data_IF_916196216842
#
_entry.id   IF_916196216842
#
_cell.length_a   1.000
_cell.length_b   1.000
_cell.length_c   1.000
_cell.angle_alpha   90.00
_cell.angle_beta   90.00
_cell.angle_gamma   90.00
#
_symmetry.space_group_name_H-M   'P 1'
#
loop_
_entity.id
_entity.type
_entity.pdbx_description
1 polymer ?
#
# COMPACT_ATOMS: atom_id res chain seq x y z
N UNK A 1 -0.02 16.55 10.40
CA UNK A 1 0.46 15.21 11.10
C UNK A 1 -0.52 14.25 10.91
N UNK A 2 0.77 12.91 10.42
CA UNK A 2 -0.24 11.39 10.55
C UNK A 2 1.09 10.62 11.20
N UNK A 3 0.01 9.27 11.28
CA UNK A 3 0.48 8.00 11.70
C UNK A 3 2.05 7.78 10.87
N UNK A 4 3.04 7.06 11.62
CA UNK A 4 4.23 7.40 10.96
C UNK A 4 4.17 5.59 10.01
N UNK A 5 5.28 5.44 9.30
CA UNK A 5 5.19 4.61 8.21
C UNK A 5 5.46 3.23 8.62
N UNK A 6 5.58 2.76 10.46
CA UNK A 6 5.92 1.91 11.26
C UNK A 6 5.45 2.24 12.49
N UNK A 7 3.62 1.91 12.30
CA UNK A 7 2.64 2.49 13.43
C UNK A 7 2.43 1.34 14.41
N UNK A 8 2.28 0.44 14.11
CA UNK A 8 2.27 -0.82 15.56
C UNK A 8 2.22 -2.05 15.49
N UNK A 9 2.27 -2.56 16.29
CA UNK A 9 1.87 -4.30 16.13
C UNK A 9 0.39 -4.69 16.18
N UNK A 10 0.01 -4.50 15.40
CA UNK A 10 -1.95 -4.99 15.56
C UNK A 10 -2.83 -3.47 14.39
N UNK A 11 -4.44 -3.57 13.97
CA UNK A 11 -4.94 -2.81 13.23
C UNK A 11 -5.22 -1.51 13.90
N UNK A 12 -5.40 -0.30 13.43
CA UNK A 12 -5.50 0.65 13.26
C UNK A 12 -6.64 1.12 14.40
N UNK A 13 -7.65 0.37 14.00
CA UNK A 13 -8.81 -0.03 14.27
C UNK A 13 -8.80 -0.55 16.10
N UNK A 14 -7.30 -0.76 16.44
CA UNK A 14 -7.72 -1.12 18.07
C UNK A 14 -7.08 -0.50 18.98
N UNK A 15 -7.19 0.81 18.43
CA UNK A 15 -6.65 2.37 19.14
C UNK A 15 -5.39 2.22 19.93
N UNK A 16 -4.80 1.34 19.40
CA UNK A 16 -2.77 0.75 20.12
C UNK A 16 -2.64 2.39 19.67
N UNK A 17 -1.67 3.11 20.76
CA UNK A 17 -0.57 4.35 20.56
C UNK A 17 0.06 3.86 19.10
N UNK A 18 0.47 4.99 18.58
CA UNK A 18 1.64 5.28 17.20
C UNK A 18 2.88 5.02 17.48
N UNK A 19 3.84 4.01 17.18
CA UNK A 19 5.28 3.97 18.00
C UNK A 19 5.98 5.10 16.83
N UNK A 20 5.09 5.51 15.88
CA UNK A 20 5.68 6.68 15.23
C UNK A 20 4.65 7.40 14.75
N UNK A 21 5.12 9.01 13.95
CA UNK A 21 4.25 9.88 13.96
C UNK A 21 5.45 10.56 12.82
N UNK A 22 4.55 10.86 11.56
CA UNK A 22 4.86 12.25 10.59
C UNK A 22 4.50 13.52 10.86
N UNK A 23 5.34 14.68 11.39
CA UNK A 23 5.09 15.90 10.91
C UNK A 23 5.92 16.22 10.12
N UNK A 24 5.43 17.15 8.94
CA UNK A 24 5.24 17.47 7.75
C UNK A 24 4.74 18.85 7.61
N UNK A 25 4.95 20.15 7.50
CA UNK A 25 4.94 21.51 7.89
C UNK A 25 4.29 22.30 6.33
N UNK A 26 4.85 21.62 5.23
CA UNK A 26 4.66 21.94 3.82
C UNK A 26 3.77 21.40 3.64
N UNK A 27 3.47 20.22 3.78
CA UNK A 27 1.75 19.49 2.89
C UNK A 27 1.91 18.00 4.00
N UNK A 28 1.78 16.73 3.18
CA UNK A 28 1.68 15.66 3.73
C UNK A 28 2.33 14.63 2.66
N UNK A 29 2.64 13.87 2.83
CA UNK A 29 3.12 12.74 1.83
C UNK A 29 2.34 11.75 0.50
N UNK A 30 1.18 11.85 1.36
CA UNK A 30 -0.08 11.49 0.28
C UNK A 30 -0.51 12.07 -0.49
N UNK A 31 -0.42 13.29 -0.61
CA UNK A 31 -1.23 14.99 -1.24
C UNK A 31 -0.48 15.19 -1.92
N UNK A 32 -0.53 14.61 -3.54
CA UNK A 32 0.41 15.02 -4.67
C UNK A 32 0.38 16.18 -5.24
N UNK A 33 -0.63 16.92 -4.84
CA UNK A 33 -1.64 18.47 -5.26
C UNK A 33 -0.47 19.39 -5.00
N UNK A 34 0.47 19.48 -4.21
CA UNK A 34 1.26 20.32 -3.38
C UNK A 34 2.74 19.58 -3.15
N UNK A 35 3.86 20.18 -2.91
CA UNK A 35 4.74 19.73 -2.64
C UNK A 35 4.91 19.40 -0.69
N UNK A 36 5.70 18.02 -0.27
CA UNK A 36 5.75 17.90 1.02
C UNK A 36 7.30 17.82 1.65
N UNK A 37 7.10 17.94 3.03
CA UNK A 37 8.34 18.02 3.43
C UNK A 37 9.30 16.77 2.96
N UNK A 38 8.86 15.47 3.06
CA UNK A 38 9.34 14.64 2.59
C UNK A 38 9.90 14.55 0.78
N UNK A 39 9.36 15.21 0.14
CA UNK A 39 9.47 15.32 -1.32
C UNK A 39 10.77 16.09 -1.37
N UNK A 40 10.51 17.18 -0.87
CA UNK A 40 11.92 18.49 -0.65
C UNK A 40 12.98 17.11 0.30
N UNK A 41 12.93 16.98 0.96
CA UNK A 41 14.22 15.51 1.56
C UNK A 41 14.42 14.42 0.41
N UNK A 42 13.66 14.47 -0.27
CA UNK A 42 13.78 12.87 -1.22
C UNK A 42 14.46 13.64 -2.65
N UNK A 43 14.36 15.00 -2.73
CA UNK A 43 14.99 15.73 -3.92
C UNK A 43 16.60 16.20 -3.79
N UNK A 44 16.34 16.61 -2.13
CA UNK A 44 17.77 17.48 -1.93
C UNK A 44 18.76 17.04 -0.89
N UNK A 45 18.55 15.45 -0.19
CA UNK A 45 19.10 14.77 0.70
C UNK A 45 20.16 13.62 -0.20
N UNK A 46 21.55 14.32 0.47
CA UNK A 46 22.73 13.79 0.52
C UNK A 46 22.80 12.64 1.95
N UNK A 47 22.97 11.94 1.45
CA UNK A 47 23.20 10.37 2.33
C UNK A 47 24.48 10.36 2.60
N UNK A 48 24.61 10.45 4.14
CA UNK A 48 26.36 9.80 4.21
C UNK A 48 26.49 8.68 4.14
N UNK A 49 27.78 8.29 3.67
CA UNK A 49 27.67 6.50 3.95
C UNK A 49 27.14 5.77 5.03
N UNK A 50 27.23 6.24 6.66
CA UNK A 50 26.37 5.80 7.71
C UNK A 50 24.93 5.71 7.66
N UNK A 51 24.87 6.57 6.90
CA UNK A 51 22.81 6.85 6.91
C UNK A 51 22.69 5.96 5.93
N UNK A 52 23.52 5.63 4.58
CA UNK A 52 23.37 4.42 3.43
C UNK A 52 23.28 3.02 4.70
N UNK A 53 24.09 3.00 4.59
CA UNK A 53 24.08 1.65 5.61
C UNK A 53 23.17 1.21 6.45
N UNK A 54 22.85 2.19 7.27
CA UNK A 54 21.66 2.37 8.52
C UNK A 54 20.10 1.81 7.84
N UNK A 55 19.92 2.57 6.55
CA UNK A 55 19.30 2.41 5.84
C UNK A 55 18.83 1.03 5.29
N UNK A 56 19.79 0.56 5.04
CA UNK A 56 20.16 -0.79 4.13
C UNK A 56 19.96 -1.71 4.91
N UNK A 57 20.43 -2.41 7.01
CA UNK A 57 20.18 -2.56 7.44
C UNK A 57 18.57 -2.78 8.14
N UNK A 58 18.56 -1.27 8.13
CA UNK A 58 16.71 -1.57 8.10
C UNK A 58 16.19 -2.62 7.08
N UNK A 59 15.87 -1.88 6.04
CA UNK A 59 15.17 -2.49 5.01
C UNK A 59 15.54 -3.91 4.89
N UNK A 60 16.81 -3.88 5.08
CA UNK A 60 16.75 -5.73 5.69
C UNK A 60 16.05 -6.63 6.46
N UNK A 61 16.15 -5.70 7.50
CA UNK A 61 15.32 -6.27 8.85
C UNK A 61 14.05 -6.13 8.87
N UNK A 62 13.48 -5.34 8.02
CA UNK A 62 12.24 -4.97 7.43
C UNK A 62 11.40 -6.27 6.60
N UNK A 63 12.31 -6.82 5.79
CA UNK A 63 12.07 -7.68 5.10
C UNK A 63 12.07 -8.66 5.81
N UNK A 64 12.95 -9.28 6.58
CA UNK A 64 13.11 -10.29 7.29
C UNK A 64 12.24 -10.89 8.06
N UNK A 65 11.87 -10.03 9.28
CA UNK A 65 10.97 -9.92 10.15
C UNK A 65 9.02 -10.06 9.49
N UNK A 66 9.42 -9.60 8.34
CA UNK A 66 7.26 -9.92 7.35
C UNK A 66 6.93 -8.90 7.86
N UNK A 67 7.61 -8.10 8.24
CA UNK A 67 6.57 -6.75 8.83
C UNK A 67 5.69 -6.18 7.97
N UNK A 68 4.40 -6.57 8.10
CA UNK A 68 3.05 -5.77 7.04
C UNK A 68 2.45 -4.60 8.17
N UNK A 69 2.16 -4.05 7.42
CA UNK A 69 1.31 -2.71 8.66
C UNK A 69 -0.11 -3.67 9.74
N UNK A 70 -0.45 -4.82 9.10
CA UNK A 70 -0.97 -5.53 9.73
C UNK A 70 -0.63 -6.91 9.98
N UNK A 71 0.35 -7.74 9.63
CA UNK A 71 0.99 -8.64 10.62
C UNK A 71 -0.15 -9.70 10.16
N UNK A 72 -0.91 -9.84 8.95
CA UNK A 72 -1.78 -10.74 8.86
C UNK A 72 -1.68 -11.95 8.13
N UNK A 73 -0.88 -12.84 9.14
CA UNK A 73 -0.08 -13.68 7.75
C UNK A 73 -1.18 -14.86 7.49
N UNK A 74 -1.51 -15.27 6.36
CA UNK A 74 -2.07 -16.50 5.85
C UNK A 74 -1.22 -16.87 4.46
N UNK A 75 -0.52 -18.00 4.78
CA UNK A 75 0.37 -19.03 3.44
C UNK A 75 -0.31 -18.65 2.35
N UNK A 76 0.43 -18.22 1.86
CA UNK A 76 -0.33 -18.28 0.07
C UNK A 76 0.79 -18.98 -0.65
N UNK A 77 0.15 -19.88 -1.36
CA UNK A 77 0.60 -20.53 -2.53
C UNK A 77 -0.09 -19.89 -3.82
N UNK A 78 1.07 -20.02 -4.83
CA UNK A 78 0.21 -19.81 -6.22
C UNK A 78 -0.33 -20.72 -6.75
N UNK A 79 -1.83 -20.11 -7.72
CA UNK A 79 -2.64 -21.35 -8.07
C UNK A 79 -1.97 -22.01 -9.23
N UNK A 80 -2.46 -23.12 -9.44
CA UNK A 80 -1.82 -23.64 -10.40
C UNK A 80 -2.49 -22.98 -12.14
N UNK A 81 -2.80 -22.32 -12.21
CA UNK A 81 -3.67 -21.59 -13.38
C UNK A 81 -2.62 -20.28 -13.57
N UNK A 82 -1.97 -19.71 -12.17
CA UNK A 82 -1.11 -18.94 -12.41
C UNK A 82 0.51 -19.53 -12.84
N UNK A 83 0.97 -20.62 -13.29
CA UNK A 83 1.55 -21.22 -13.76
C UNK A 83 2.27 -21.04 -14.85
N UNK A 84 3.72 -20.43 -15.38
CA UNK A 84 3.43 -20.34 -16.68
C UNK A 84 3.28 -18.86 -17.08
N UNK A 85 2.65 -17.98 -15.84
CA UNK A 85 1.91 -16.63 -16.71
C UNK A 85 2.73 -15.96 -16.14
N UNK A 86 2.52 -14.49 -16.53
CA UNK A 86 2.78 -13.19 -15.32
C UNK A 86 1.76 -13.26 -14.59
N UNK A 87 2.64 -13.27 -13.35
CA UNK A 87 2.31 -12.84 -11.86
C UNK A 87 1.60 -11.62 -11.29
N UNK A 88 0.36 -11.02 -11.43
CA UNK A 88 0.15 -9.17 -11.31
C UNK A 88 -0.87 -9.00 -9.67
N UNK A 89 0.04 -8.92 -8.39
CA UNK A 89 -0.61 -8.53 -7.58
C UNK A 89 -1.03 -7.45 -7.47
N UNK A 90 -2.27 -7.26 -6.95
CA UNK A 90 -3.56 -5.90 -7.13
C UNK A 90 -3.54 -5.71 -5.74
N UNK A 91 -2.59 -4.53 -5.03
CA UNK A 91 -3.73 -4.40 -3.48
C UNK A 91 -4.74 -3.49 -4.00
N UNK A 92 -5.79 -3.87 -3.22
CA UNK A 92 -6.73 -2.97 -3.20
C UNK A 92 -6.36 -1.89 -1.64
N UNK A 93 -7.54 -0.53 -2.10
CA UNK A 93 -7.24 0.01 -1.24
C UNK A 93 -8.90 0.89 -1.03
N UNK A 94 -8.59 1.03 0.10
CA UNK A 94 -9.82 2.13 0.78
C UNK A 94 -10.29 3.14 -0.19
N UNK A 95 -11.51 3.45 -1.04
CA UNK A 95 -11.73 4.53 -2.20
C UNK A 95 -12.03 6.03 -1.29
N UNK A 96 -12.19 5.74 -0.54
CA UNK A 96 -12.84 7.29 0.43
C UNK A 96 -11.23 7.81 1.06
N UNK A 97 -10.15 7.25 1.04
CA UNK A 97 -8.68 7.02 1.78
C UNK A 97 -8.31 8.92 1.47
N UNK A 98 -7.87 9.71 1.78
CA UNK A 98 -7.14 10.88 1.50
C UNK A 98 -6.09 10.68 0.67
N UNK A 99 -5.30 9.95 0.99
CA UNK A 99 -4.57 9.31 -0.46
C UNK A 99 -4.85 9.23 -1.98
N UNK A 100 -5.87 8.51 -2.01
CA UNK A 100 -7.06 8.43 -3.37
C UNK A 100 -7.04 9.63 -3.76
N UNK A 101 -7.70 10.32 -3.13
CA UNK A 101 -8.40 11.90 -3.17
C UNK A 101 -7.73 12.92 -3.69
N UNK A 102 -6.56 12.83 -2.52
CA UNK A 102 -5.32 13.66 -3.14
C UNK A 102 -3.75 13.09 -4.42
N UNK A 103 -4.02 11.53 -3.80
CA UNK A 103 -2.69 11.18 -4.37
C UNK A 103 -3.03 10.74 -5.91
N UNK A 104 -4.19 10.32 -6.08
CA UNK A 104 -4.56 9.66 -7.84
C UNK A 104 -5.13 11.09 -8.36
N UNK A 105 -4.41 10.58 -9.89
CA UNK A 105 -4.93 11.62 -11.00
C UNK A 105 -6.40 11.08 -11.91
N UNK A 106 -6.33 10.05 -12.45
CA UNK A 106 -6.87 9.37 -13.26
C UNK A 106 -7.81 8.29 -12.52
N UNK A 107 -6.97 6.74 -11.85
CA UNK A 107 -7.69 5.68 -11.10
C UNK A 107 -7.80 5.82 -10.12
N UNK A 108 -9.51 6.24 -10.17
CA UNK A 108 -10.20 6.59 -8.65
C UNK A 108 -10.56 5.52 -7.69
N UNK A 109 -10.90 4.50 -8.21
CA UNK A 109 -11.69 2.61 -7.47
C UNK A 109 -10.88 2.03 -8.14
N UNK A 110 -11.05 0.59 -7.06
CA UNK A 110 -10.24 -0.45 -7.08
C UNK A 110 -11.11 -1.36 -8.21
N UNK A 111 -11.72 -1.24 -9.15
CA UNK A 111 -12.39 -1.72 -10.01
C UNK A 111 -11.74 -0.91 -11.31
N UNK A 112 -12.13 0.13 -11.67
CA UNK A 112 -11.32 0.21 -12.61
C UNK A 112 -9.71 0.39 -12.64
N UNK A 113 -9.21 -0.15 -11.33
CA UNK A 113 -7.65 0.18 -11.51
C UNK A 113 -7.60 -1.49 -11.90
N UNK A 114 -7.98 -2.87 -11.77
CA UNK A 114 -8.30 -3.54 -11.97
C UNK A 114 -8.34 -4.02 -13.47
N UNK A 115 -9.86 -3.31 -13.87
CA UNK A 115 -9.77 -3.31 -15.77
C UNK A 115 -8.38 -2.48 -16.23
N UNK A 116 -7.85 -1.39 -15.63
CA UNK A 116 -7.01 -0.76 -16.30
C UNK A 116 -5.31 -2.35 -16.33
N UNK A 117 -5.39 -2.69 -15.73
CA UNK A 117 -4.22 -3.41 -15.35
C UNK A 117 -4.81 -5.38 -15.87
N UNK A 118 -5.90 -5.81 -16.73
CA UNK A 118 -6.38 -6.62 -17.14
C UNK A 118 -6.33 -5.91 -18.75
N UNK A 119 -6.48 -4.94 -18.99
CA UNK A 119 -5.95 -4.33 -20.17
C UNK A 119 -5.17 -4.17 -20.49
N UNK A 120 -4.17 -3.84 -20.03
CA UNK A 120 -2.69 -3.64 -20.06
C UNK A 120 -1.88 -5.19 -20.31
N UNK A 121 -2.52 -6.04 -19.36
CA UNK A 121 -1.92 -7.07 -19.29
C UNK A 121 -2.71 -8.59 -19.59
N UNK A 122 -3.08 -8.78 -20.99
CA UNK A 122 -3.95 -9.41 -21.07
C UNK A 122 -4.03 -11.14 -20.63
N UNK A 123 -3.15 -11.34 -20.99
CA UNK A 123 -2.55 -12.62 -20.13
C UNK A 123 -1.79 -13.06 -19.02
N UNK A 124 -2.08 -11.97 -17.92
CA UNK A 124 -1.54 -11.76 -16.77
C UNK A 124 -2.23 -13.20 -15.88
N UNK A 125 -2.03 -13.37 -14.49
CA UNK A 125 -2.63 -14.05 -13.87
C UNK A 125 -2.57 -12.58 -12.59
N UNK A 126 -4.08 -11.74 -12.43
CA UNK A 126 -4.23 -11.24 -12.02
C UNK A 126 -4.76 -11.78 -10.39
N UNK A 127 -4.24 -11.15 -9.60
CA UNK A 127 -4.54 -11.17 -7.89
C UNK A 127 -4.79 -10.40 -7.44
N UNK A 128 -6.09 -10.26 -6.99
CA UNK A 128 -6.72 -9.12 -6.09
C UNK A 128 -6.04 -9.32 -4.81
N UNK A 129 -5.69 -8.15 -3.66
CA UNK A 129 -6.01 -8.13 -2.27
C UNK A 129 -6.58 -7.42 -1.76
N UNK A 130 -8.01 -7.66 -1.81
CA UNK A 130 -8.57 -6.80 -0.85
C UNK A 130 -7.87 -5.53 -0.10
N UNK A 131 -8.39 -4.31 0.88
CA UNK A 131 -7.97 -4.12 1.85
C UNK A 131 -8.42 -4.81 2.94
N UNK A 132 -8.07 -4.69 4.32
CA UNK A 132 -8.50 -5.86 5.30
C UNK A 132 -9.41 -4.65 5.78
N UNK A 133 -9.34 -3.73 5.91
CA UNK A 133 -10.45 -2.73 6.82
C UNK A 133 -12.12 -2.72 5.30
N UNK A 134 -11.43 -2.85 4.04
CA UNK A 134 -12.74 -3.11 3.13
C UNK A 134 -13.38 -4.91 3.38
N UNK A 135 -12.81 -6.04 3.68
CA UNK A 135 -13.39 -7.10 3.91
C UNK A 135 -14.00 -7.07 4.97
N UNK A 136 -13.63 -6.46 6.21
CA UNK A 136 -14.84 -6.23 7.55
C UNK A 136 -15.97 -5.56 7.16
N UNK A 137 -15.96 -5.17 6.27
CA UNK A 137 -17.26 -4.10 6.11
C UNK A 137 -17.35 -2.90 6.60
N UNK A 138 -16.00 -2.23 6.89
CA UNK A 138 -16.20 -1.05 8.01
C UNK A 138 -15.84 0.25 6.46
N UNK A 139 -15.55 -0.03 5.53
CA UNK A 139 -15.48 1.47 4.50
C UNK A 139 -15.77 0.78 2.78
N UNK A 140 -15.96 1.58 2.13
CA UNK A 140 -16.05 1.41 0.43
C UNK A 140 -14.98 1.02 -0.12
N UNK A 141 -15.34 0.01 -0.86
CA UNK A 141 -14.09 -0.14 -1.97
C UNK A 141 -14.12 -1.59 -2.04
N UNK A 142 -15.47 -2.38 -1.91
CA UNK A 142 -15.88 -3.57 -2.05
C UNK A 142 -15.48 -3.93 -3.49
N UNK A 143 -14.99 -5.49 -4.03
CA UNK A 143 -15.76 -5.32 -5.60
C UNK A 143 -16.41 -7.11 -5.40
N UNK A 144 -17.67 -7.10 -5.37
CA UNK A 144 -18.74 -8.03 -5.79
C UNK A 144 -18.03 -9.28 -6.83
N UNK A 145 -17.31 -10.59 -6.01
CA UNK A 145 -16.66 -10.98 -7.21
C UNK A 145 -18.06 -11.58 -7.91
N UNK A 146 -17.80 -11.52 -9.59
CA UNK A 146 -18.55 -11.98 -10.87
C UNK A 146 -18.89 -13.25 -10.44
N UNK A 147 -20.50 -13.83 -10.35
CA UNK A 147 -21.04 -14.94 -9.77
C UNK A 147 -21.23 -15.06 -11.97
N UNK A 148 -20.00 -15.94 -12.22
CA UNK A 148 -20.62 -16.47 -13.38
C UNK A 148 -21.81 -17.07 -13.60
N UNK A 149 -22.83 -17.03 -14.81
CA UNK A 149 -23.79 -18.11 -15.12
C UNK A 149 -23.74 -17.95 -16.67
#
# INVERSE_FOLDING_TARGET
MEDGFLRSSGLGSDLLPPLSLVLDKRGIYYDATRPSDLEVLLNHSQLTLAQKMRAEKLRQRLVESKLSKYNLGADFSLPAEAKDKKVILVPGQVEDDASIKTGTVSIKSNLELLRTVRERNPHAYIIYKPHPDVLVGNRKGDIPAETDC
#
